data_IF_162142019928
#
_entry.id   IF_162142019928
#
_cell.length_a   1.000
_cell.length_b   1.000
_cell.length_c   1.000
_cell.angle_alpha   90.00
_cell.angle_beta   90.00
_cell.angle_gamma   90.00
#
_symmetry.space_group_name_H-M   'P 1'
#
loop_
_entity.id
_entity.type
_entity.pdbx_description
1 polymer ?
#
# COMPACT_ATOMS: atom_id res chain seq x y z
N UNK A 1 11.85 8.32 -6.32
CA UNK A 1 10.81 8.35 -5.35
C UNK A 1 9.99 7.00 -6.59
N UNK A 2 8.92 7.16 -5.96
CA UNK A 2 7.41 6.14 -7.06
C UNK A 2 6.62 7.73 -7.60
N UNK A 3 6.56 7.09 -8.57
CA UNK A 3 4.96 7.74 -8.86
C UNK A 3 3.85 6.22 -9.28
N UNK A 4 2.85 6.47 -8.13
CA UNK A 4 1.36 5.30 -8.49
C UNK A 4 0.17 6.37 -8.49
N UNK A 5 -0.25 5.19 -9.98
CA UNK A 5 -1.65 5.85 -10.36
C UNK A 5 -2.47 5.32 -10.55
N UNK A 6 -3.40 5.46 -10.28
CA UNK A 6 -4.64 4.34 -9.72
C UNK A 6 -5.61 4.76 -11.34
N UNK A 7 -5.71 3.59 -12.10
CA UNK A 7 -6.31 4.15 -13.13
C UNK A 7 -7.70 3.71 -13.72
N UNK A 8 -7.91 2.35 -12.75
CA UNK A 8 -9.05 1.53 -13.14
C UNK A 8 -9.27 0.70 -11.56
N UNK A 9 -10.80 0.90 -11.24
CA UNK A 9 -11.03 -0.21 -10.43
C UNK A 9 -12.54 -0.59 -10.32
N UNK A 10 -12.10 -2.74 -10.45
CA UNK A 10 -13.35 -2.87 -10.42
C UNK A 10 -13.94 -3.67 -9.30
N UNK A 11 -14.82 -4.55 -9.44
CA UNK A 11 -14.83 -5.37 -8.14
C UNK A 11 -14.29 -6.26 -7.77
N UNK A 12 -13.51 -7.26 -8.50
CA UNK A 12 -12.44 -8.07 -7.85
C UNK A 12 -10.69 -7.74 -8.41
N UNK A 13 -10.25 -6.38 -9.28
CA UNK A 13 -9.42 -6.05 -9.26
C UNK A 13 -9.46 -4.51 -9.55
N UNK A 14 -7.96 -3.96 -9.11
CA UNK A 14 -7.55 -2.94 -9.61
C UNK A 14 -6.66 -2.38 -10.80
N UNK A 15 -6.55 -1.53 -11.25
CA UNK A 15 -5.24 -1.52 -12.94
C UNK A 15 -4.53 -0.39 -12.17
N UNK A 16 -3.71 0.07 -11.91
CA UNK A 16 -2.44 0.91 -11.62
C UNK A 16 -1.40 1.25 -12.41
N UNK A 17 -0.29 2.48 -12.52
CA UNK A 17 0.87 2.22 -13.16
C UNK A 17 1.30 2.74 -11.58
N UNK A 18 3.01 2.21 -11.64
CA UNK A 18 3.98 2.47 -10.94
C UNK A 18 5.10 2.72 -11.59
N UNK A 19 6.30 3.67 -11.35
CA UNK A 19 7.10 4.17 -11.91
C UNK A 19 8.08 4.50 -11.50
N UNK A 20 9.15 3.50 -10.93
CA UNK A 20 9.74 4.29 -10.06
C UNK A 20 11.00 5.19 -10.22
N UNK A 21 11.80 5.83 -9.42
CA UNK A 21 12.61 6.96 -9.91
C UNK A 21 14.01 5.92 -9.89
N UNK A 22 15.14 6.24 -10.54
CA UNK A 22 16.39 6.31 -10.36
C UNK A 22 17.20 5.67 -9.33
N UNK A 23 16.55 6.67 -8.23
CA UNK A 23 17.16 6.45 -6.56
C UNK A 23 16.65 5.22 -5.62
N UNK A 24 15.51 4.88 -6.60
CA UNK A 24 14.64 3.36 -5.83
C UNK A 24 15.66 1.97 -5.46
N UNK A 25 15.53 1.53 -4.47
CA UNK A 25 16.30 0.39 -4.01
C UNK A 25 15.31 -0.39 -4.41
N UNK A 26 13.34 -0.01 -3.35
CA UNK A 26 12.62 -0.97 -3.49
C UNK A 26 11.33 -0.25 -3.00
N UNK A 27 10.03 -0.94 -3.51
CA UNK A 27 9.25 -0.26 -3.48
C UNK A 27 8.05 -1.24 -3.14
N UNK A 28 7.25 -0.81 -1.79
CA UNK A 28 6.48 -1.62 -1.55
C UNK A 28 5.00 -0.89 -1.56
N UNK A 29 4.19 -2.11 -2.38
CA UNK A 29 2.52 -1.24 -2.29
C UNK A 29 1.75 -2.07 -1.15
N UNK A 30 1.07 -1.58 -0.64
CA UNK A 30 0.07 -2.33 0.29
C UNK A 30 -1.33 -1.79 -0.03
N UNK A 31 -2.69 -2.77 0.11
CA UNK A 31 -4.12 -2.31 -0.29
C UNK A 31 -4.40 -2.89 1.47
N UNK A 32 -4.79 -1.99 2.49
CA UNK A 32 -5.34 -1.90 3.40
C UNK A 32 -7.39 -1.79 3.07
N UNK A 33 -8.05 -2.82 3.97
CA UNK A 33 -9.57 -2.11 3.82
C UNK A 33 -8.81 -1.25 5.12
N UNK A 34 -9.64 -0.54 5.28
CA UNK A 34 -9.95 1.26 5.82
C UNK A 34 -10.65 0.25 7.14
N UNK A 35 -11.73 -0.69 7.07
CA UNK A 35 -12.17 -1.48 8.81
C UNK A 35 -10.84 -1.75 9.47
N UNK A 36 -9.99 -2.31 9.06
CA UNK A 36 -8.43 -2.97 9.42
C UNK A 36 -7.76 -2.03 10.27
N UNK A 37 -7.77 -0.62 9.18
CA UNK A 37 -7.08 0.55 10.09
C UNK A 37 -7.38 1.33 11.33
N UNK A 38 -7.59 0.68 12.49
CA UNK A 38 -7.80 0.12 13.57
C UNK A 38 -6.32 -0.40 14.54
N UNK A 39 -6.43 -0.11 15.63
CA UNK A 39 -6.14 -0.65 16.64
C UNK A 39 -5.52 -2.04 16.75
N UNK A 40 -4.72 -2.79 17.05
CA UNK A 40 -4.70 -4.14 17.33
C UNK A 40 -4.87 -4.35 18.14
N UNK A 41 -5.60 -3.75 19.13
CA UNK A 41 -6.84 -4.23 20.13
C UNK A 41 -8.08 -4.24 20.08
N UNK A 42 -8.54 -3.96 18.91
CA UNK A 42 -9.72 -4.04 18.15
C UNK A 42 -9.58 -4.80 16.86
N UNK A 43 -9.11 -5.58 16.77
CA UNK A 43 -8.63 -6.34 15.51
C UNK A 43 -7.40 -5.91 14.28
N UNK A 44 -7.40 -4.82 14.51
CA UNK A 44 -6.94 -4.23 13.21
C UNK A 44 -5.18 -4.28 13.08
N UNK A 45 -4.65 -3.40 12.19
CA UNK A 45 -3.33 -3.50 11.95
C UNK A 45 -2.11 -2.49 12.70
N UNK A 46 -3.01 -1.09 13.26
CA UNK A 46 -1.98 -0.22 13.79
C UNK A 46 -1.90 -0.56 15.00
N UNK A 47 -0.08 -0.82 15.13
CA UNK A 47 -0.09 -0.46 16.85
C UNK A 47 0.19 0.43 17.15
N UNK A 48 -0.04 0.62 18.57
CA UNK A 48 0.71 1.43 19.46
C UNK A 48 1.99 1.22 19.37
N UNK A 49 2.86 2.52 20.01
CA UNK A 49 4.40 2.94 20.93
C UNK A 49 4.84 3.71 19.64
N UNK A 50 4.52 4.22 18.37
CA UNK A 50 4.51 4.83 17.63
C UNK A 50 4.04 6.52 17.43
N UNK A 51 4.94 7.15 17.07
CA UNK A 51 4.62 8.46 17.37
C UNK A 51 3.29 9.03 16.15
N UNK A 52 3.34 8.58 14.96
CA UNK A 52 2.25 8.74 14.21
C UNK A 52 2.06 7.74 13.03
N UNK A 53 0.85 7.45 12.57
CA UNK A 53 0.17 6.48 11.44
C UNK A 53 1.39 6.09 10.61
N UNK A 54 1.94 7.16 9.72
CA UNK A 54 3.01 7.28 8.85
C UNK A 54 4.30 6.42 9.50
N UNK A 55 4.80 6.79 10.91
CA UNK A 55 5.93 5.94 11.52
C UNK A 55 5.52 4.51 11.82
N UNK A 56 4.14 4.49 12.07
CA UNK A 56 3.61 2.60 12.18
C UNK A 56 3.75 2.59 10.92
N UNK A 57 3.19 2.55 9.62
CA UNK A 57 3.14 2.03 8.34
C UNK A 57 4.22 1.68 7.69
N UNK A 58 5.41 2.64 8.12
CA UNK A 58 6.77 2.82 7.50
C UNK A 58 7.47 1.39 7.90
N UNK A 59 7.07 0.80 9.39
CA UNK A 59 7.58 -0.01 9.91
C UNK A 59 6.94 -1.28 9.40
N UNK A 60 5.54 -1.72 9.51
CA UNK A 60 4.49 -2.11 9.40
C UNK A 60 4.32 -3.10 7.92
N UNK A 61 4.70 -1.78 6.69
CA UNK A 61 4.21 -2.34 5.17
C UNK A 61 5.34 -2.79 4.71
N UNK A 62 6.51 -2.64 5.15
CA UNK A 62 8.04 -3.62 5.13
C UNK A 62 8.08 -5.08 5.03
N UNK A 63 7.18 -4.87 6.51
CA UNK A 63 7.14 -6.42 7.50
C UNK A 63 6.48 -7.62 6.90
N UNK A 64 7.10 -8.72 6.42
CA UNK A 64 7.09 -9.34 5.40
C UNK A 64 5.67 -11.06 6.41
N UNK A 65 5.81 -10.62 7.85
CA UNK A 65 4.27 -11.31 9.19
C UNK A 65 3.92 -11.18 8.65
N UNK A 66 3.09 -9.46 8.66
CA UNK A 66 1.92 -8.99 8.45
C UNK A 66 0.99 -9.81 7.29
N UNK A 67 -0.55 -10.30 7.05
CA UNK A 67 -1.00 -10.38 6.61
C UNK A 67 -2.13 -9.87 5.57
N UNK A 68 -1.46 -8.88 4.78
CA UNK A 68 -2.57 -7.95 4.15
C UNK A 68 -1.68 -7.55 2.57
N UNK A 69 -2.94 -7.17 1.64
CA UNK A 69 -2.56 -7.20 0.23
C UNK A 69 -0.94 -6.21 0.31
N UNK A 70 -0.11 -6.71 0.24
CA UNK A 70 1.20 -6.40 -0.54
C UNK A 70 1.70 -7.29 -1.61
N UNK A 71 2.55 -5.74 -2.83
CA UNK A 71 3.60 -6.70 -3.74
C UNK A 71 4.53 -5.61 -3.23
N UNK A 72 5.87 -6.20 -3.88
CA UNK A 72 6.95 -5.72 -4.22
C UNK A 72 7.21 -4.90 -6.13
N UNK A 73 6.51 -3.50 -6.12
CA UNK A 73 6.85 -3.06 -6.82
C UNK A 73 8.15 -2.81 -8.11
N UNK A 74 8.54 -3.38 -9.44
CA UNK A 74 9.13 -2.97 -10.40
C UNK A 74 8.41 -1.54 -11.19
N UNK A 75 9.29 -0.70 -11.90
CA UNK A 75 7.84 0.06 -12.69
C UNK A 75 7.45 -0.72 -13.56
N UNK A 76 6.11 -0.51 -13.22
CA UNK A 76 4.62 -1.35 -13.94
C UNK A 76 4.00 -0.42 -14.48
N UNK A 77 3.24 -0.24 -16.27
CA UNK A 77 2.43 0.12 -16.42
C UNK A 77 1.20 -1.50 -17.10
N UNK A 78 -0.31 -0.17 -16.27
CA UNK A 78 -0.99 -1.25 -16.09
C UNK A 78 -1.23 -2.75 -15.70
N UNK A 79 -0.49 -2.30 -14.09
CA UNK A 79 -0.17 -3.70 -13.31
C UNK A 79 -1.81 -3.88 -12.92
N UNK A 80 -2.37 -5.32 -13.20
CA UNK A 80 -4.01 -5.79 -12.73
C UNK A 80 -3.51 -5.98 -11.48
N UNK A 81 -4.02 -5.97 -10.23
CA UNK A 81 -3.66 -6.43 -8.93
C UNK A 81 -5.20 -6.90 -8.55
N UNK A 82 -5.33 -8.26 -8.74
CA UNK A 82 -6.53 -9.47 -8.66
C UNK A 82 -6.19 -9.55 -6.70
N UNK A 83 -8.12 -9.97 -6.65
CA UNK A 83 -7.85 -10.42 -5.19
C UNK A 83 -8.96 -9.10 -4.48
N UNK A 84 -9.32 -7.96 -5.12
CA UNK A 84 -9.78 -7.18 -4.05
C UNK A 84 -11.47 -7.79 -3.69
N UNK A 85 -12.04 -7.62 -2.73
CA UNK A 85 -13.53 -7.49 -2.71
C UNK A 85 -14.01 -6.80 -3.36
N UNK A 86 -15.40 -7.25 -3.34
CA UNK A 86 -16.51 -5.99 -3.98
C UNK A 86 -16.81 -5.35 -2.79
N UNK A 87 -17.35 -3.85 -3.24
CA UNK A 87 -18.54 -3.05 -2.29
C UNK A 87 -16.97 -2.89 -1.02
N UNK A 88 -16.13 -2.50 -1.14
CA UNK A 88 -15.37 -2.63 -0.24
C UNK A 88 -14.38 -1.28 -0.39
N UNK A 89 -14.12 -0.51 0.77
CA UNK A 89 -13.07 1.11 0.98
C UNK A 89 -12.00 -0.10 1.15
N UNK A 90 -10.98 0.43 0.18
CA UNK A 90 -9.49 0.36 0.25
C UNK A 90 -8.70 1.93 0.50
N UNK A 91 -7.36 1.30 1.30
CA UNK A 91 -6.81 2.88 0.90
C UNK A 91 -5.04 1.77 0.90
N UNK A 92 -4.58 2.62 -0.28
CA UNK A 92 -3.75 2.34 -0.74
C UNK A 92 -2.04 2.74 -0.47
N UNK A 93 -1.22 2.72 0.02
CA UNK A 93 -0.11 2.90 0.45
C UNK A 93 1.25 2.68 -0.06
N UNK A 94 2.59 3.18 -0.05
CA UNK A 94 3.36 2.96 -0.68
C UNK A 94 4.70 2.79 0.58
N UNK A 95 5.46 2.01 0.67
CA UNK A 95 7.00 2.81 1.34
C UNK A 95 7.99 1.99 0.00
N UNK A 96 8.86 3.36 0.35
CA UNK A 96 9.91 3.56 -0.84
C UNK A 96 10.86 3.36 0.05
N UNK A 97 12.16 2.59 -0.61
CA UNK A 97 13.40 2.62 0.36
C UNK A 97 14.22 3.37 -0.95
N UNK A 98 15.18 3.90 -0.87
CA UNK A 98 16.34 4.30 -2.03
C UNK A 98 17.33 3.65 -1.63
N UNK A 99 18.27 4.27 -2.38
CA UNK A 99 20.12 3.35 -2.66
C UNK A 99 20.85 4.18 -1.17
N UNK A 100 20.04 5.61 -0.66
CA UNK A 100 20.86 6.12 0.66
C UNK A 100 20.52 5.45 1.90
N UNK A 101 19.68 4.69 1.53
CA UNK A 101 18.97 4.02 3.10
C UNK A 101 17.69 5.08 3.85
N UNK A 102 17.16 6.13 2.60
CA UNK A 102 16.22 6.74 3.01
C UNK A 102 15.06 5.59 2.92
N UNK A 103 13.75 6.22 3.91
CA UNK A 103 12.20 5.23 3.85
C UNK A 103 11.48 6.15 3.86
N UNK A 104 10.41 6.36 2.61
CA UNK A 104 9.10 6.92 2.69
C UNK A 104 7.66 6.62 2.08
N UNK A 105 7.11 7.41 3.07
CA UNK A 105 5.46 6.62 3.09
C UNK A 105 4.98 7.82 2.02
N UNK A 106 4.09 6.87 1.43
CA UNK A 106 3.28 7.44 -0.02
C UNK A 106 1.98 7.30 0.48
N UNK A 107 0.99 8.09 0.97
CA UNK A 107 -0.61 8.07 0.71
C UNK A 107 -0.81 7.70 -1.03
N UNK A 108 -1.01 6.04 -1.80
CA UNK A 108 -1.38 6.69 -2.56
C UNK A 108 -2.91 6.81 -3.39
N UNK A 109 -4.10 6.57 -2.17
CA UNK A 109 -5.58 6.82 -2.71
C UNK A 109 -6.01 5.97 -1.80
N UNK A 110 -7.71 6.82 -1.88
CA UNK A 110 -8.58 5.47 -1.25
C UNK A 110 -9.35 5.10 -2.45
N UNK A 111 -10.28 4.38 -2.16
CA UNK A 111 -11.50 4.09 -3.38
C UNK A 111 -12.00 2.43 -2.65
N UNK A 112 -13.24 2.68 -3.40
CA UNK A 112 -14.37 1.57 -3.14
C UNK A 112 -14.36 1.10 -4.48
N UNK A 113 -14.44 -0.28 -4.29
CA UNK A 113 -14.83 -1.66 -5.56
C UNK A 113 -16.45 -1.47 -5.86
N UNK A 114 -16.41 -1.43 -6.77
CA UNK A 114 -18.20 -1.57 -6.78
C UNK A 114 -18.64 -3.20 -6.79
N UNK A 115 -19.61 -3.08 -6.36
CA UNK A 115 -20.40 -4.30 -5.94
C UNK A 115 -20.95 -5.04 -7.29
#
# INVERSE_FOLDING_TARGET
TADITIKEIHANDIVFDCVLGDDVWCCYVALLESSDIVPIEEGGYVAGGYSSFEECMLSLIPDLSYDYMRQIMQTTYDYKWEGVKYGTEYKMYAVVDDMNNGRTFIEVGTFTTPQ
#
